data_IF_486333606600
#
_entry.id   IF_486333606600
#
_cell.length_a   1.000
_cell.length_b   1.000
_cell.length_c   1.000
_cell.angle_alpha   90.00
_cell.angle_beta   90.00
_cell.angle_gamma   90.00
#
_symmetry.space_group_name_H-M   'P 1'
#
loop_
_entity.id
_entity.type
_entity.pdbx_description
1 polymer ?
#
# COMPACT_ATOMS: atom_id res chain seq x y z
N UNK A 1 9.72 -0.51 17.35
CA UNK A 1 9.66 0.52 17.50
C UNK A 1 7.94 0.93 17.41
N UNK A 2 8.40 0.86 16.34
CA UNK A 2 6.40 1.19 15.70
C UNK A 2 5.04 0.18 15.97
N UNK A 3 5.70 -0.72 16.73
CA UNK A 3 4.75 -1.70 16.89
C UNK A 3 4.62 -1.54 18.35
N UNK A 4 5.43 -1.22 19.20
CA UNK A 4 4.79 -1.13 21.01
C UNK A 4 5.16 0.26 21.12
N UNK A 5 6.35 1.05 21.17
CA UNK A 5 6.25 2.75 21.45
C UNK A 5 6.11 3.50 20.62
N UNK A 6 4.69 3.84 19.82
CA UNK A 6 4.29 4.56 18.78
C UNK A 6 4.51 5.83 19.16
N UNK A 7 4.34 6.22 20.00
CA UNK A 7 3.98 7.97 20.15
C UNK A 7 5.01 8.29 20.84
N UNK A 8 6.03 7.03 21.71
CA UNK A 8 7.66 7.56 21.78
C UNK A 8 8.05 8.09 20.34
N UNK A 9 8.19 7.30 19.34
CA UNK A 9 8.85 7.30 18.22
C UNK A 9 8.45 8.43 17.39
N UNK A 10 6.90 8.70 17.68
CA UNK A 10 6.01 9.74 16.87
C UNK A 10 6.93 11.33 17.31
N UNK A 11 7.17 11.28 18.61
CA UNK A 11 7.87 12.94 18.89
C UNK A 11 9.22 12.87 18.53
N UNK A 12 10.40 11.96 18.45
CA UNK A 12 11.77 11.78 17.84
C UNK A 12 11.32 12.23 16.29
N UNK A 13 10.51 11.76 15.47
CA UNK A 13 10.48 12.09 14.04
C UNK A 13 8.92 13.21 14.03
N UNK A 14 8.55 14.21 14.94
CA UNK A 14 8.06 15.31 14.96
C UNK A 14 9.46 15.95 14.95
N UNK A 15 10.01 16.22 15.94
CA UNK A 15 11.19 16.78 16.41
C UNK A 15 12.14 16.63 15.35
N UNK A 16 12.42 16.31 14.44
CA UNK A 16 13.38 16.21 13.43
C UNK A 16 13.01 16.25 12.00
N UNK A 17 13.28 17.04 11.11
CA UNK A 17 12.80 16.54 9.89
C UNK A 17 14.07 15.84 8.92
N UNK A 18 15.17 15.68 9.53
CA UNK A 18 15.62 14.87 9.27
C UNK A 18 16.32 13.90 9.88
N UNK A 19 15.43 13.60 10.79
CA UNK A 19 15.30 12.17 11.87
C UNK A 19 13.67 11.49 10.99
N UNK A 20 12.74 12.06 10.20
CA UNK A 20 11.51 11.94 9.49
C UNK A 20 12.27 11.70 8.15
N UNK A 21 12.96 11.85 7.54
CA UNK A 21 13.81 11.77 5.89
C UNK A 21 14.22 10.67 6.33
N UNK A 22 15.19 10.77 7.38
CA UNK A 22 16.28 9.40 6.75
C UNK A 22 14.79 8.15 7.64
N UNK A 23 13.68 8.06 8.17
CA UNK A 23 12.87 7.27 8.19
C UNK A 23 12.18 6.95 6.97
N UNK A 24 11.49 7.39 7.16
CA UNK A 24 10.86 7.51 5.19
C UNK A 24 12.01 7.06 4.32
N UNK A 25 12.92 8.05 3.65
CA UNK A 25 13.43 7.41 2.54
C UNK A 25 14.18 6.10 2.50
N UNK A 26 14.65 5.17 4.38
CA UNK A 26 15.25 4.45 4.04
C UNK A 26 13.70 3.25 3.25
N UNK A 27 13.09 3.51 3.27
CA UNK A 27 11.25 2.71 2.92
C UNK A 27 11.24 2.92 1.11
N UNK A 28 11.32 4.28 0.72
CA UNK A 28 11.23 4.44 -0.36
C UNK A 28 12.63 4.06 -0.96
N UNK A 29 13.90 3.73 -0.55
CA UNK A 29 15.19 2.54 -1.71
C UNK A 29 14.41 1.78 -0.99
N UNK A 30 14.23 0.57 0.03
CA UNK A 30 14.29 -0.10 0.10
C UNK A 30 13.08 -1.10 -1.06
N UNK A 31 12.02 -0.43 -0.57
CA UNK A 31 10.80 -1.74 -0.70
C UNK A 31 10.68 -1.17 -2.55
N UNK A 32 10.99 -0.31 -3.25
CA UNK A 32 11.31 -0.13 -4.74
C UNK A 32 12.10 -1.20 -5.75
N UNK A 33 12.01 -1.26 -6.49
CA UNK A 33 12.49 -2.11 -7.81
C UNK A 33 13.51 -1.56 -8.18
N UNK A 34 14.31 -0.67 -7.29
CA UNK A 34 15.20 0.47 -7.94
C UNK A 34 14.93 1.30 -8.67
N UNK A 35 13.42 1.91 -8.20
CA UNK A 35 13.02 3.05 -8.62
C UNK A 35 14.43 4.49 -8.27
N UNK A 36 14.37 5.15 -9.06
CA UNK A 36 15.16 6.60 -9.21
C UNK A 36 14.27 7.60 -8.35
N UNK A 37 14.78 7.67 -7.58
CA UNK A 37 14.09 8.41 -6.21
C UNK A 37 14.74 10.18 -6.65
N UNK A 38 13.96 11.25 -7.36
CA UNK A 38 14.26 12.50 -7.35
C UNK A 38 14.09 13.02 -6.33
N UNK A 39 15.71 14.14 -5.88
CA UNK A 39 15.60 14.84 -4.37
C UNK A 39 13.87 15.31 -3.91
N UNK A 40 13.54 15.91 -5.12
CA UNK A 40 12.42 16.95 -5.10
C UNK A 40 10.88 16.14 -4.45
N UNK A 41 11.19 14.93 -5.03
CA UNK A 41 9.93 13.41 -5.20
C UNK A 41 10.21 13.35 -3.80
N UNK A 42 10.63 13.04 -3.07
CA UNK A 42 11.72 12.66 -1.69
C UNK A 42 10.94 13.78 -1.15
N UNK A 43 11.67 14.98 -0.92
CA UNK A 43 10.99 16.16 -0.08
C UNK A 43 9.73 16.51 -0.18
N UNK A 44 9.29 15.92 -1.02
CA UNK A 44 7.25 15.81 -1.42
C UNK A 44 7.10 14.82 -0.31
N UNK A 45 7.04 13.57 -0.08
CA UNK A 45 6.76 13.06 0.33
C UNK A 45 6.59 13.20 1.87
N UNK A 46 8.17 13.91 2.22
CA UNK A 46 8.35 14.03 3.88
C UNK A 46 7.79 14.93 4.18
N UNK A 47 7.45 16.25 2.84
CA UNK A 47 6.59 17.48 3.48
C UNK A 47 5.38 17.24 3.47
N UNK A 48 4.69 16.13 3.21
CA UNK A 48 2.96 15.81 3.28
C UNK A 48 3.16 15.02 5.06
N UNK A 49 4.15 15.02 5.08
CA UNK A 49 4.01 14.31 6.11
C UNK A 49 4.25 15.06 7.67
N UNK A 50 5.12 15.81 7.41
CA UNK A 50 6.02 17.15 8.41
C UNK A 50 4.81 18.14 8.50
N UNK A 51 4.28 18.40 7.24
CA UNK A 51 3.75 19.91 7.34
C UNK A 51 1.83 19.42 7.62
N UNK A 52 1.27 18.16 7.38
CA UNK A 52 0.33 17.64 7.91
C UNK A 52 -0.48 18.18 9.18
N UNK A 53 -1.16 18.54 9.17
CA UNK A 53 -2.55 18.81 10.31
C UNK A 53 -1.79 17.50 11.74
N UNK A 54 -2.33 16.44 11.39
CA UNK A 54 -1.80 15.09 12.26
C UNK A 54 -0.51 15.10 12.74
N UNK A 55 0.81 15.60 11.98
CA UNK A 55 1.89 15.31 11.88
C UNK A 55 2.32 14.00 12.03
N UNK A 56 3.80 13.30 12.17
CA UNK A 56 4.12 11.91 11.79
C UNK A 56 3.09 10.78 12.29
N UNK A 57 3.00 11.41 13.55
CA UNK A 57 2.30 10.90 14.75
C UNK A 57 1.19 9.29 14.63
N UNK A 58 0.45 10.27 13.73
CA UNK A 58 -0.94 9.43 13.70
C UNK A 58 -0.45 8.06 12.41
N UNK A 59 0.05 8.66 11.57
CA UNK A 59 1.04 7.18 10.91
C UNK A 59 1.85 5.78 11.32
N UNK A 60 2.15 5.93 12.56
CA UNK A 60 2.90 5.02 13.14
C UNK A 60 1.92 4.64 14.26
N UNK A 61 1.00 4.74 14.70
CA UNK A 61 -0.01 4.35 15.42
C UNK A 61 -0.90 3.12 15.23
N UNK A 62 -0.77 3.10 13.59
CA UNK A 62 -1.72 2.33 12.87
C UNK A 62 -0.61 0.59 12.68
N UNK A 63 0.60 0.80 13.11
CA UNK A 63 1.50 -0.30 13.35
C UNK A 63 1.16 -0.92 14.74
N UNK A 64 1.10 -0.60 16.18
CA UNK A 64 0.75 -0.71 16.86
C UNK A 64 -0.86 -1.35 16.87
N UNK A 65 -1.97 -0.70 16.39
CA UNK A 65 -3.17 -1.35 16.51
C UNK A 65 -3.07 -2.93 15.41
N UNK A 66 -2.44 -2.42 14.59
CA UNK A 66 -2.45 -3.63 13.60
C UNK A 66 -1.74 -5.20 14.78
N UNK A 67 -0.48 -4.44 15.31
CA UNK A 67 0.45 -5.55 16.20
C UNK A 67 -0.71 -5.94 17.31
N UNK A 68 -1.42 -5.38 17.93
CA UNK A 68 -2.47 -5.50 19.44
C UNK A 68 -3.95 -5.83 19.23
N UNK A 69 -4.28 -6.04 17.21
CA UNK A 69 -5.65 -6.18 17.59
C UNK A 69 -5.92 -8.24 17.65
N UNK A 70 -5.14 -8.80 18.29
CA UNK A 70 -4.96 -10.30 18.78
C UNK A 70 -5.76 -10.93 17.78
N UNK A 71 -5.91 -10.74 16.44
CA UNK A 71 -6.91 -11.10 15.05
C UNK A 71 -5.99 -11.45 14.11
N UNK A 72 -4.70 -11.00 13.92
CA UNK A 72 -3.92 -11.64 12.85
C UNK A 72 -4.16 -12.87 12.28
N UNK A 73 -4.91 -13.76 12.56
CA UNK A 73 -5.39 -14.58 12.61
C UNK A 73 -6.98 -15.03 11.76
N UNK A 74 -7.78 -14.36 12.53
CA UNK A 74 -8.94 -13.48 11.69
C UNK A 74 -9.33 -13.00 10.38
N UNK A 75 -7.84 -11.97 10.42
CA UNK A 75 -7.74 -11.34 9.29
C UNK A 75 -7.38 -12.19 8.04
N UNK A 76 -6.61 -13.31 8.19
CA UNK A 76 -6.55 -14.52 7.29
C UNK A 76 -7.43 -15.53 6.74
N UNK A 77 -8.44 -15.08 7.51
CA UNK A 77 -9.91 -16.53 7.68
C UNK A 77 -10.97 -15.22 7.07
N UNK A 78 -11.02 -14.12 6.85
CA UNK A 78 -11.57 -13.03 6.42
C UNK A 78 -12.04 -13.48 4.67
N UNK A 79 -12.61 -14.85 4.26
CA UNK A 79 -13.20 -14.56 2.74
C UNK A 79 -14.15 -13.48 2.61
N UNK A 80 -13.93 -12.62 1.84
CA UNK A 80 -14.64 -11.63 1.42
C UNK A 80 -15.38 -12.17 -0.02
N UNK A 81 -17.17 -12.53 0.30
CA UNK A 81 -18.08 -12.41 -1.31
C UNK A 81 -17.77 -11.54 -2.29
N UNK A 82 -17.34 -10.21 -2.37
CA UNK A 82 -17.21 -9.14 -2.99
C UNK A 82 -16.11 -9.53 -3.60
N UNK A 83 -16.50 -9.14 -4.79
CA UNK A 83 -15.64 -9.20 -6.34
C UNK A 83 -14.00 -8.78 -5.62
N UNK A 84 -13.08 -9.12 -6.10
CA UNK A 84 -11.86 -8.92 -5.62
C UNK A 84 -10.92 -9.11 -6.85
N UNK A 85 -10.10 -8.21 -6.95
CA UNK A 85 -9.24 -8.29 -7.85
C UNK A 85 -7.52 -7.70 -7.82
N UNK A 86 -7.04 -8.96 -7.77
CA UNK A 86 -5.20 -8.60 -7.69
C UNK A 86 -4.36 -8.21 -8.39
N UNK A 87 -3.27 -7.42 -7.90
CA UNK A 87 -2.08 -7.06 -9.24
C UNK A 87 -0.89 -7.02 -8.49
N UNK A 88 0.11 -8.43 -8.97
CA UNK A 88 0.82 -8.82 -8.41
C UNK A 88 2.04 -7.92 -8.90
N UNK A 89 3.08 -7.38 -8.35
CA UNK A 89 4.50 -6.60 -8.54
C UNK A 89 5.73 -7.66 -7.85
N UNK A 90 6.72 -7.62 -8.55
CA UNK A 90 7.80 -8.82 -8.02
C UNK A 90 8.69 -8.63 -6.96
N UNK A 91 8.75 -6.86 -6.49
CA UNK A 91 8.99 -6.43 -5.50
C UNK A 91 8.86 -6.11 -4.41
N UNK A 92 7.17 -6.73 -4.32
CA UNK A 92 6.23 -6.30 -3.02
C UNK A 92 6.39 -7.00 -1.54
N UNK A 93 6.38 -6.28 -0.77
CA UNK A 93 6.79 -7.36 0.82
C UNK A 93 6.51 -8.50 0.91
N UNK A 94 5.61 -8.07 1.10
CA UNK A 94 4.18 -9.63 1.25
C UNK A 94 4.07 -10.24 0.48
N UNK A 95 5.10 -11.07 -0.32
CA UNK A 95 4.53 -11.57 -1.67
C UNK A 95 4.58 -13.28 -1.06
N UNK A 96 2.69 -13.27 -0.57
CA UNK A 96 2.52 -14.88 -0.57
C UNK A 96 2.20 -15.79 -1.65
N UNK A 97 2.46 -17.15 -1.68
CA UNK A 97 2.29 -17.70 -3.03
C UNK A 97 0.71 -17.07 -3.45
N UNK A 98 0.37 -17.04 -4.85
CA UNK A 98 -0.64 -16.66 -5.41
C UNK A 98 -1.67 -17.44 -5.07
N UNK A 99 -1.30 -18.86 -5.16
CA UNK A 99 -2.40 -19.84 -4.39
C UNK A 99 -3.16 -19.65 -3.12
N UNK A 100 -1.95 -18.90 -2.43
CA UNK A 100 -3.27 -18.47 -0.71
C UNK A 100 -3.73 -16.76 -0.95
N UNK A 101 -3.01 -15.80 -2.18
CA UNK A 101 -3.87 -14.90 -2.38
C UNK A 101 -5.36 -14.70 -3.10
N UNK A 102 -5.74 -15.92 -3.50
CA UNK A 102 -6.71 -16.64 -3.91
C UNK A 102 -7.68 -17.27 -2.77
N UNK A 103 -7.26 -17.64 -1.81
CA UNK A 103 -8.39 -17.49 -0.33
C UNK A 103 -8.67 -16.34 0.12
N UNK A 104 -8.34 -15.33 -0.06
CA UNK A 104 -8.19 -14.31 0.70
C UNK A 104 -9.91 -13.50 0.49
N UNK A 105 -10.51 -13.90 -1.02
CA UNK A 105 -11.86 -13.88 -1.01
C UNK A 105 -12.13 -14.24 -2.72
N UNK A 106 -13.38 -13.65 -3.19
CA UNK A 106 -14.24 -13.93 -4.70
C UNK A 106 -13.12 -13.29 -5.42
N UNK A 107 -12.15 -13.80 -6.11
CA UNK A 107 -11.00 -13.60 -6.63
C UNK A 107 -11.59 -13.15 -7.93
N UNK A 108 -12.07 -12.18 -9.20
CA UNK A 108 -12.47 -12.22 -9.90
C UNK A 108 -11.54 -11.69 -11.12
N UNK A 109 -10.38 -10.75 -10.89
CA UNK A 109 -9.47 -10.27 -11.59
C UNK A 109 -7.80 -10.86 -10.94
N UNK A 110 -7.02 -11.05 -12.05
CA UNK A 110 -5.39 -11.25 -11.48
C UNK A 110 -4.73 -10.80 -12.64
N UNK A 111 -3.88 -9.60 -12.05
CA UNK A 111 -2.83 -9.64 -13.60
C UNK A 111 -1.22 -9.77 -12.41
N UNK A 112 -0.27 -9.69 -13.32
CA UNK A 112 1.19 -9.98 -13.00
C UNK A 112 1.85 -9.60 -14.06
N UNK A 113 2.79 -8.81 -13.05
CA UNK A 113 3.83 -8.17 -13.86
C UNK A 113 5.57 -8.13 -13.86
N UNK A 114 6.17 -7.84 -14.94
CA UNK A 114 7.50 -8.64 -14.38
C UNK A 114 8.37 -7.22 -13.92
N UNK A 115 7.85 -5.78 -13.53
CA UNK A 115 8.90 -4.85 -12.61
C UNK A 115 7.72 -3.99 -11.54
N UNK A 116 8.30 -3.26 -10.87
CA UNK A 116 7.60 -2.54 -9.88
C UNK A 116 8.12 -3.44 -8.21
N UNK A 117 7.99 -2.61 -7.48
CA UNK A 117 7.59 -3.01 -6.10
C UNK A 117 6.40 -2.53 -5.28
N UNK A 118 7.17 -2.22 -3.65
CA UNK A 118 5.25 -1.81 -3.11
C UNK A 118 4.95 -0.53 -3.41
N UNK A 119 5.34 0.36 -3.95
CA UNK A 119 5.14 1.54 -4.51
C UNK A 119 4.17 1.85 -5.52
N UNK A 120 3.75 0.65 -6.49
CA UNK A 120 3.03 0.37 -7.73
C UNK A 120 2.59 1.50 -8.47
N UNK A 121 2.03 2.34 -7.96
CA UNK A 121 1.17 3.80 -8.11
C UNK A 121 2.20 4.70 -8.51
N UNK A 122 3.50 4.41 -7.89
CA UNK A 122 4.77 5.13 -8.71
C UNK A 122 5.80 4.65 -9.68
N UNK A 123 5.45 3.34 -9.34
CA UNK A 123 7.41 3.10 -9.73
C UNK A 123 6.64 2.48 -11.56
N UNK A 124 4.81 1.87 -11.30
CA UNK A 124 4.39 1.97 -12.89
C UNK A 124 3.14 2.21 -12.75
N UNK A 125 3.10 3.55 -12.89
CA UNK A 125 1.57 3.88 -12.75
C UNK A 125 0.64 3.28 -14.08
N UNK A 126 1.36 3.23 -15.44
CA UNK A 126 0.55 2.85 -16.34
C UNK A 126 0.07 1.50 -16.17
N UNK A 127 0.69 0.37 -15.62
CA UNK A 127 0.48 -0.90 -15.59
C UNK A 127 -0.79 -0.70 -14.46
N UNK A 128 -0.39 -0.42 -13.03
CA UNK A 128 -1.51 -0.46 -12.25
C UNK A 128 -3.10 0.42 -13.22
N UNK A 129 -2.83 1.47 -13.51
CA UNK A 129 -3.82 2.15 -14.46
C UNK A 129 -4.89 1.26 -14.99
N UNK A 130 -4.15 -0.06 -16.09
CA UNK A 130 -4.87 -0.55 -16.72
C UNK A 130 -4.87 -1.87 -16.69
N UNK A 131 -4.63 -2.10 -14.91
CA UNK A 131 -5.47 -3.18 -14.44
C UNK A 131 -6.54 -2.79 -14.00
N UNK A 132 -6.67 -1.40 -13.06
CA UNK A 132 -7.85 -0.90 -12.58
C UNK A 132 -8.59 -0.82 -13.82
N UNK A 133 -8.51 -0.01 -14.97
CA UNK A 133 -9.40 -0.38 -16.42
C UNK A 133 -9.76 -1.68 -16.63
N UNK A 134 -9.10 -2.74 -16.89
CA UNK A 134 -9.28 -3.62 -17.21
C UNK A 134 -10.39 -4.75 -16.07
N UNK A 135 -10.23 -4.18 -15.00
CA UNK A 135 -10.82 -4.91 -13.66
C UNK A 135 -12.35 -4.08 -13.85
N UNK A 136 -12.74 -2.42 -14.17
CA UNK A 136 -13.56 -1.72 -13.55
C UNK A 136 -13.92 -1.48 -14.53
N UNK A 137 -13.65 -1.22 -15.86
CA UNK A 137 -14.60 -0.35 -17.40
C UNK A 137 -15.07 -0.99 -18.14
N UNK A 138 -15.55 -0.75 -18.89
CA UNK A 138 -16.48 -1.58 -19.91
C UNK A 138 -16.17 -3.03 -20.63
N UNK A 139 -17.07 -3.95 -19.77
CA UNK A 139 -16.62 -5.53 -20.09
C UNK A 139 -15.43 -6.25 -19.33
N UNK A 140 -15.37 -5.07 -18.50
CA UNK A 140 -14.54 -5.70 -17.27
C UNK A 140 -14.98 -6.60 -15.78
N UNK A 141 -14.99 -7.41 -15.36
CA UNK A 141 -14.97 -8.70 -14.35
C UNK A 141 -15.98 -7.46 -12.68
N UNK A 142 -15.72 -6.66 -12.63
CA UNK A 142 -16.35 -5.73 -11.67
C UNK A 142 -16.71 -4.81 -12.42
N UNK A 143 -17.29 -4.47 -13.68
CA UNK A 143 -18.10 -3.46 -14.32
C UNK A 143 -19.38 -3.38 -13.61
N UNK A 144 -19.85 -2.58 -13.23
CA UNK A 144 -21.67 -1.94 -12.86
C UNK A 144 -21.43 -2.51 -11.04
N UNK A 145 -20.57 -3.13 -10.95
CA UNK A 145 -20.63 -3.75 -9.48
C UNK A 145 -21.16 -2.48 -8.78
N UNK A 146 -20.99 -1.08 -8.46
CA UNK A 146 -21.76 0.26 -7.59
C UNK A 146 -22.92 0.33 -9.02
N UNK A 147 -24.18 -0.21 -8.06
CA UNK A 147 -25.44 0.05 -8.67
C UNK A 147 -25.69 1.39 -8.81
N UNK A 148 -25.49 1.66 -10.41
CA UNK A 148 -26.54 3.21 -11.22
C UNK A 148 -24.94 3.89 -11.73
N UNK A 149 -23.41 3.12 -11.53
CA UNK A 149 -22.27 3.45 -11.65
C UNK A 149 -22.31 2.57 -13.24
N UNK A 150 -21.59 3.42 -14.21
CA UNK A 150 -20.87 2.48 -15.40
C UNK A 150 -19.43 2.15 -15.54
N UNK A 151 -18.91 1.73 -14.01
CA UNK A 151 -17.47 2.01 -13.93
C UNK A 151 -16.66 3.35 -13.87
N UNK A 152 -15.20 3.06 -13.92
CA UNK A 152 -14.80 4.36 -14.71
C UNK A 152 -14.83 4.11 -16.08
#
# INVERSE_FOLDING_TARGET
MALELPSTLSYALADSPVGLLAWIYEKLVKWTDGYEWGDDEVLTWISVYLFSASGPETTVRIYYEIAHQGNMDEFARLWSPIPLGLSFFPHELVGGPRTWARTMGNVVFESEHNKGGHFAAYEQPQALVDDLRAMFGKGGKAFGVVKGKDGY
#
